data_IF_996196007560
#
_entry.id   IF_996196007560
#
_cell.length_a   1.000
_cell.length_b   1.000
_cell.length_c   1.000
_cell.angle_alpha   90.00
_cell.angle_beta   90.00
_cell.angle_gamma   90.00
#
_symmetry.space_group_name_H-M   'P 1'
#
loop_
_entity.id
_entity.type
_entity.pdbx_description
1 polymer ?
#
# COMPACT_ATOMS: atom_id res chain seq x y z
N UNK A 1 -20.49 0.82 -3.46
CA UNK A 1 -21.55 -0.23 -2.94
C UNK A 1 -20.61 -0.36 -1.49
N UNK A 2 -19.86 -1.18 -1.61
CA UNK A 2 -18.68 -1.77 -0.37
C UNK A 2 -18.64 -0.38 1.06
N UNK A 3 -17.74 0.45 -0.08
CA UNK A 3 -17.04 1.54 1.05
C UNK A 3 -18.44 2.46 1.41
N UNK A 4 -19.46 2.64 0.43
CA UNK A 4 -20.69 3.14 0.76
C UNK A 4 -21.18 2.87 1.90
N UNK A 5 -21.57 1.33 2.33
CA UNK A 5 -22.42 0.52 3.32
C UNK A 5 -20.87 0.42 4.44
N UNK A 6 -20.19 0.49 4.37
CA UNK A 6 -19.13 -0.07 5.20
C UNK A 6 -19.18 0.46 6.47
N UNK A 7 -18.96 -0.42 7.80
CA UNK A 7 -19.49 -0.01 9.06
C UNK A 7 -17.88 1.30 9.88
N UNK A 8 -16.92 0.37 9.05
CA UNK A 8 -15.40 0.86 9.63
C UNK A 8 -14.84 2.48 9.09
N UNK A 9 -14.55 3.15 9.96
CA UNK A 9 -13.90 4.43 9.99
C UNK A 9 -12.72 4.45 8.78
N UNK A 10 -12.99 5.51 8.04
CA UNK A 10 -12.23 5.29 6.69
C UNK A 10 -11.75 6.74 7.00
N UNK A 11 -10.84 7.11 6.25
CA UNK A 11 -9.88 8.08 6.36
C UNK A 11 -8.87 8.53 5.42
N UNK A 12 -8.57 9.61 4.75
CA UNK A 12 -7.18 10.05 4.23
C UNK A 12 -6.03 10.32 4.92
N UNK A 13 -5.34 10.28 4.92
CA UNK A 13 -3.99 10.33 5.79
C UNK A 13 -3.02 10.57 4.18
N UNK A 14 -1.90 11.61 4.69
CA UNK A 14 -1.37 12.52 4.09
C UNK A 14 0.54 11.57 4.64
N UNK A 15 1.21 11.19 3.84
CA UNK A 15 2.77 10.53 4.19
C UNK A 15 3.69 11.46 3.34
N UNK A 16 4.60 12.13 4.28
CA UNK A 16 5.50 12.80 3.18
C UNK A 16 6.40 11.62 3.22
N UNK A 17 7.24 12.00 1.67
CA UNK A 17 8.08 11.20 1.12
C UNK A 17 9.53 11.96 1.07
N UNK A 18 11.00 11.00 0.30
CA UNK A 18 12.22 12.06 0.10
C UNK A 18 11.48 12.95 -1.22
N UNK A 19 10.48 13.12 -1.90
CA UNK A 19 9.76 13.51 -3.34
C UNK A 19 8.74 14.42 -3.07
N UNK A 20 7.86 13.44 -2.38
CA UNK A 20 6.71 14.25 -2.44
C UNK A 20 5.57 14.16 -1.30
N UNK A 21 3.92 14.54 -1.18
CA UNK A 21 3.35 13.83 -0.01
C UNK A 21 2.48 12.82 -0.83
N UNK A 22 2.40 11.63 -0.41
CA UNK A 22 1.28 10.57 -0.73
C UNK A 22 0.04 10.66 -0.06
N UNK A 23 -0.93 10.51 -0.67
CA UNK A 23 -2.19 9.76 0.02
C UNK A 23 -2.58 8.70 0.17
N UNK A 24 -2.63 8.58 1.45
CA UNK A 24 -3.10 7.32 1.59
C UNK A 24 -4.47 6.63 2.34
N UNK A 25 -5.33 5.89 1.63
CA UNK A 25 -6.63 5.31 2.11
C UNK A 25 -6.40 4.71 3.43
N UNK A 26 -6.58 4.98 4.68
CA UNK A 26 -6.95 4.19 6.04
C UNK A 26 -7.78 3.91 6.48
N UNK A 27 -7.84 2.99 6.78
CA UNK A 27 -9.30 2.13 7.19
C UNK A 27 -8.79 1.22 8.96
N UNK A 28 -9.87 1.55 9.40
CA UNK A 28 -9.94 0.84 10.85
C UNK A 28 -10.90 -0.43 10.99
N UNK A 29 -10.61 -0.96 11.91
CA UNK A 29 -11.44 -2.42 12.27
C UNK A 29 -12.29 -1.73 13.99
N UNK A 30 -13.06 -2.76 13.52
CA UNK A 30 -14.23 -2.48 14.55
C UNK A 30 -13.88 -3.24 15.78
N UNK A 31 -12.34 -2.43 16.30
CA UNK A 31 -11.75 -3.56 17.59
C UNK A 31 -11.51 -2.43 18.88
N UNK A 32 -11.25 -3.07 20.27
CA UNK A 32 -11.04 -2.36 21.31
C UNK A 32 -9.45 -2.79 21.47
N UNK A 33 -8.74 -3.88 20.99
CA UNK A 33 -7.72 -3.87 21.29
C UNK A 33 -6.87 -3.27 20.24
N UNK A 34 -5.63 -3.33 19.93
CA UNK A 34 -4.11 -2.93 19.41
C UNK A 34 -3.54 -3.66 18.37
N UNK A 35 -4.02 -3.79 17.33
CA UNK A 35 -3.94 -4.82 16.20
C UNK A 35 -2.54 -4.71 15.15
N UNK A 36 -1.76 -5.39 14.24
CA UNK A 36 -1.13 -5.16 13.89
C UNK A 36 -1.63 -4.09 12.20
N UNK A 37 -0.67 -3.48 11.49
CA UNK A 37 -1.18 -2.83 10.46
C UNK A 37 -1.03 -3.57 9.21
N UNK A 38 -1.99 -3.22 8.13
CA UNK A 38 -1.79 -4.19 6.85
C UNK A 38 -1.28 -3.46 5.86
N UNK A 39 -0.55 -2.84 5.61
CA UNK A 39 -0.11 -2.04 4.10
C UNK A 39 -0.45 -2.90 2.56
N UNK A 40 -1.63 -2.48 2.32
CA UNK A 40 -1.95 -2.50 0.89
C UNK A 40 -1.54 -2.13 -0.06
N UNK A 41 -0.79 -2.73 -1.22
CA UNK A 41 0.32 -2.52 -2.48
C UNK A 41 -0.62 -2.70 -3.20
N UNK A 42 -1.41 -1.89 -3.63
CA UNK A 42 -2.84 -1.91 -4.99
C UNK A 42 -2.13 -2.47 -6.65
N UNK A 43 -2.84 -3.10 -8.02
CA UNK A 43 -2.68 -3.31 -8.65
C UNK A 43 -1.95 -2.37 -9.56
N UNK A 44 -1.95 -2.85 -11.20
CA UNK A 44 -1.23 -0.93 -12.32
C UNK A 44 -2.25 -0.82 -12.23
N UNK A 45 -3.43 -0.12 -11.87
CA UNK A 45 -4.43 0.59 -11.96
C UNK A 45 -4.38 1.79 -10.76
N UNK A 46 -3.62 1.85 -10.26
CA UNK A 46 -3.32 2.61 -8.88
C UNK A 46 -4.38 2.30 -7.42
N UNK A 47 -4.49 3.09 -7.00
CA UNK A 47 -5.66 2.85 -5.56
C UNK A 47 -6.91 3.64 -6.42
N UNK A 48 -7.63 2.68 -6.66
CA UNK A 48 -8.90 2.56 -7.46
C UNK A 48 -9.69 2.13 -6.61
N UNK A 49 -11.35 1.93 -6.66
CA UNK A 49 -12.28 1.94 -5.76
C UNK A 49 -12.09 0.08 -5.55
N UNK A 50 -11.70 -0.90 -6.57
CA UNK A 50 -11.17 -2.10 -6.03
C UNK A 50 -9.94 -1.94 -5.06
N UNK A 51 -9.08 -1.60 -4.77
CA UNK A 51 -8.16 -1.25 -3.92
C UNK A 51 -8.43 -0.95 -2.84
N UNK A 52 -9.17 0.08 -2.76
CA UNK A 52 -9.73 0.76 -1.57
C UNK A 52 -11.06 -0.26 -0.73
N UNK A 53 -11.61 -1.12 -1.73
CA UNK A 53 -12.54 -1.99 -1.17
C UNK A 53 -11.83 -3.44 -0.48
N UNK A 54 -10.94 -3.44 -1.05
CA UNK A 54 -9.76 -4.56 -0.64
C UNK A 54 -9.18 -4.19 0.84
N UNK A 55 -9.05 -3.09 0.31
CA UNK A 55 -8.66 -2.22 2.17
C UNK A 55 -9.81 -2.20 3.07
N UNK A 56 -10.77 -2.11 3.13
CA UNK A 56 -11.93 -2.02 4.06
C UNK A 56 -12.34 -3.57 4.39
N UNK A 57 -11.99 -4.71 2.97
CA UNK A 57 -12.13 -5.89 3.58
C UNK A 57 -10.92 -6.70 4.39
N UNK A 58 -9.67 -6.16 4.61
CA UNK A 58 -8.55 -6.54 5.50
C UNK A 58 -8.95 -5.65 6.74
N UNK A 59 -9.75 -4.75 7.38
CA UNK A 59 -9.88 -3.79 8.15
C UNK A 59 -11.08 -5.17 8.81
N UNK A 60 -11.95 -5.66 7.66
CA UNK A 60 -13.17 -6.41 8.20
C UNK A 60 -12.73 -7.50 8.71
N UNK A 61 -11.46 -8.78 8.52
CA UNK A 61 -10.59 -9.29 8.94
C UNK A 61 -9.71 -8.77 10.59
N UNK A 62 -10.24 -7.53 11.02
CA UNK A 62 -9.65 -7.42 12.84
C UNK A 62 -8.18 -6.53 12.31
N UNK A 63 -8.09 -5.85 10.91
CA UNK A 63 -6.82 -5.27 10.91
C UNK A 63 -6.94 -4.06 10.99
N UNK A 64 -5.66 -3.30 11.22
CA UNK A 64 -5.48 -1.70 10.65
C UNK A 64 -5.09 -1.77 8.85
N UNK A 65 -5.91 -1.44 8.74
CA UNK A 65 -5.64 -1.50 7.11
C UNK A 65 -5.39 -0.06 6.02
N UNK A 66 -4.01 -0.01 5.78
CA UNK A 66 -4.03 1.35 5.02
C UNK A 66 -3.30 0.91 3.10
N UNK A 67 -3.47 1.94 2.46
CA UNK A 67 -2.76 1.51 0.83
C UNK A 67 -3.05 2.98 1.02
N UNK A 68 -1.27 3.34 0.23
CA UNK A 68 -0.73 4.55 -0.07
C UNK A 68 -0.90 4.04 -1.90
N UNK A 69 -1.68 5.61 -2.11
CA UNK A 69 -1.93 5.78 -3.90
C UNK A 69 -0.26 6.19 -3.91
N UNK A 70 0.30 5.38 -5.37
CA UNK A 70 1.82 5.54 -5.60
C UNK A 70 1.67 6.33 -7.20
N UNK A 71 0.68 6.75 -7.02
CA UNK A 71 0.38 7.67 -8.28
C UNK A 71 0.02 8.92 -7.46
N UNK A 72 0.20 9.46 -6.68
CA UNK A 72 0.17 10.74 -5.68
C UNK A 72 1.72 11.49 -6.72
N UNK A 73 0.96 12.89 -7.03
CA UNK A 73 1.37 13.61 -7.70
C UNK A 73 2.14 13.35 -8.60
N UNK A 74 1.93 12.01 -9.38
CA UNK A 74 2.39 11.69 -10.94
C UNK A 74 0.90 12.28 -12.08
N UNK A 75 -0.36 12.51 -11.49
CA UNK A 75 -0.74 12.50 -12.85
C UNK A 75 -0.96 13.93 -13.41
N UNK A 76 -1.52 14.16 -14.26
CA UNK A 76 -1.54 15.95 -14.66
C UNK A 76 -1.99 17.00 -13.79
N UNK A 77 -1.44 17.88 -13.66
CA UNK A 77 -1.79 18.44 -12.81
C UNK A 77 -1.13 18.39 -11.00
N UNK A 78 -0.44 17.04 -11.38
CA UNK A 78 -0.41 17.07 -9.74
C UNK A 78 -1.18 16.03 -8.73
N UNK A 79 -2.32 15.16 -9.35
CA UNK A 79 -3.12 14.87 -9.04
C UNK A 79 -2.33 12.99 -8.78
N UNK A 80 -3.36 12.13 -8.00
CA UNK A 80 -3.29 10.91 -7.84
C UNK A 80 -3.63 9.94 -8.75
N UNK A 81 -4.38 8.35 -8.25
CA UNK A 81 -5.12 7.73 -9.29
C UNK A 81 -5.91 8.24 -9.78
N UNK A 82 -6.98 9.01 -9.22
CA UNK A 82 -8.26 9.32 -9.76
C UNK A 82 -8.08 10.95 -10.72
N UNK A 83 -6.89 11.01 -10.54
CA UNK A 83 -6.55 12.51 -11.67
C UNK A 83 -6.18 11.99 -12.79
N UNK A 84 -5.84 10.81 -13.56
CA UNK A 84 -5.83 9.98 -14.82
C UNK A 84 -7.06 9.78 -15.74
N UNK A 85 -7.02 9.88 -16.57
CA UNK A 85 -8.42 10.24 -17.75
C UNK A 85 -9.11 9.02 -17.85
N UNK A 86 -7.91 8.03 -17.49
CA UNK A 86 -8.38 6.52 -17.67
C UNK A 86 -7.71 5.78 -17.09
N UNK A 87 -8.26 4.44 -16.91
CA UNK A 87 -7.09 3.36 -16.28
C UNK A 87 -5.64 2.75 -17.18
N UNK A 88 -5.83 3.01 -18.19
CA UNK A 88 -4.45 2.56 -18.94
C UNK A 88 -3.68 3.61 -18.71
N UNK A 89 -3.97 5.10 -18.81
CA UNK A 89 -2.92 6.21 -18.66
C UNK A 89 -2.24 6.05 -17.08
N UNK A 90 -3.41 5.50 -15.96
CA UNK A 90 -2.89 5.23 -14.60
C UNK A 90 -1.96 4.24 -14.67
N UNK A 91 -2.05 3.16 -15.72
CA UNK A 91 -1.33 1.86 -15.68
C UNK A 91 -0.06 2.04 -16.26
N UNK A 92 0.22 3.19 -17.18
CA UNK A 92 1.62 3.33 -17.96
C UNK A 92 2.01 4.29 -17.30
N UNK A 93 1.71 5.29 -16.04
CA UNK A 93 1.81 5.82 -14.84
C UNK A 93 2.70 4.54 -13.82
N UNK A 94 2.09 3.77 -13.45
CA UNK A 94 2.39 2.89 -12.42
C UNK A 94 3.81 2.23 -13.42
N UNK A 95 3.94 2.03 -14.34
CA UNK A 95 5.07 1.39 -14.98
C UNK A 95 6.44 2.24 -15.25
N UNK A 96 5.75 3.24 -15.47
CA UNK A 96 6.98 4.82 -15.09
C UNK A 96 7.77 5.46 -14.13
N UNK A 97 6.87 4.22 -12.81
CA UNK A 97 7.81 4.58 -11.26
C UNK A 97 8.84 4.32 -11.52
N UNK A 98 9.34 5.08 -10.57
CA UNK A 98 11.21 5.06 -10.47
C UNK A 98 11.00 3.65 -9.42
N UNK A 99 11.60 2.80 -9.47
CA UNK A 99 12.31 2.15 -7.73
C UNK A 99 12.34 2.04 -6.73
N UNK A 100 13.07 3.35 -7.15
CA UNK A 100 13.61 3.95 -5.56
C UNK A 100 12.80 5.02 -4.58
N UNK A 101 11.86 5.64 -5.79
CA UNK A 101 10.90 6.57 -5.50
C UNK A 101 9.32 5.12 -4.93
N UNK A 102 9.10 4.15 -5.46
CA UNK A 102 8.51 2.71 -4.79
C UNK A 102 8.97 2.83 -3.30
N UNK A 103 9.85 2.34 -3.38
CA UNK A 103 10.98 1.73 -2.30
C UNK A 103 10.77 2.90 -0.92
N UNK A 104 10.92 4.29 -1.45
CA UNK A 104 11.14 5.40 -0.31
C UNK A 104 9.48 5.44 -0.03
N UNK A 105 8.39 5.22 -1.00
CA UNK A 105 6.98 5.22 -0.20
C UNK A 105 6.28 4.09 0.62
N UNK A 106 7.29 3.19 0.22
CA UNK A 106 6.59 2.00 0.77
C UNK A 106 7.38 1.64 2.49
N UNK A 107 8.74 2.24 2.47
CA UNK A 107 9.64 2.91 3.86
C UNK A 107 8.84 3.91 4.88
N UNK A 108 8.09 4.94 3.90
CA UNK A 108 7.45 6.09 4.77
C UNK A 108 5.88 5.41 5.33
N UNK A 109 5.39 4.80 4.37
CA UNK A 109 4.59 3.75 4.81
C UNK A 109 4.22 3.05 6.23
N UNK A 110 5.73 2.40 5.86
CA UNK A 110 5.69 1.34 6.82
C UNK A 110 5.56 1.94 8.27
N UNK A 111 6.82 3.10 8.32
CA UNK A 111 6.94 3.96 9.25
C UNK A 111 6.04 5.03 10.27
N UNK A 112 5.03 5.30 9.18
CA UNK A 112 3.69 5.97 9.26
C UNK A 112 2.71 4.81 10.20
N UNK A 113 2.72 3.57 9.69
CA UNK A 113 1.97 2.60 10.17
C UNK A 113 2.45 2.23 11.80
N UNK A 114 3.53 2.24 12.08
CA UNK A 114 4.29 1.64 13.24
C UNK A 114 3.85 2.70 14.25
N UNK A 115 3.70 3.89 14.00
CA UNK A 115 2.93 4.89 14.64
C UNK A 115 1.84 5.41 15.12
N UNK A 116 0.72 4.29 14.23
CA UNK A 116 -0.61 4.50 14.62
C UNK A 116 -1.01 4.17 16.08
N UNK A 117 -1.78 5.08 16.77
CA UNK A 117 -1.93 4.76 18.33
C UNK A 117 -2.49 3.59 18.31
N UNK A 118 -3.32 3.36 17.29
CA UNK A 118 -4.46 2.37 17.50
C UNK A 118 -3.61 0.75 17.34
N UNK A 119 -2.55 0.78 16.82
CA UNK A 119 -1.50 -0.06 16.06
C UNK A 119 -0.58 -0.95 16.99
N UNK A 120 -0.14 -1.91 16.89
CA UNK A 120 0.42 -2.79 17.99
C UNK A 120 1.68 -2.64 17.59
N UNK A 121 2.63 -1.72 16.55
CA UNK A 121 3.62 -1.59 16.01
C UNK A 121 3.89 -2.73 15.05
N UNK A 122 3.26 -4.00 14.71
CA UNK A 122 3.80 -4.37 13.64
C UNK A 122 2.54 -4.55 12.66
N UNK A 123 3.85 -4.71 11.89
CA UNK A 123 3.02 -4.56 10.21
C UNK A 123 3.65 -5.59 9.28
N UNK A 124 2.75 -5.72 8.50
CA UNK A 124 2.25 -6.84 7.30
C UNK A 124 1.92 -5.71 5.81
N UNK A 125 2.40 -6.33 4.88
CA UNK A 125 2.50 -6.03 3.19
C UNK A 125 1.66 -7.09 2.58
N UNK A 126 0.55 -6.93 2.06
CA UNK A 126 0.13 -7.63 0.84
C UNK A 126 0.51 -6.62 -0.17
N UNK A 127 0.50 -7.24 -1.33
CA UNK A 127 0.44 -6.64 -2.70
C UNK A 127 0.10 -7.90 -3.49
N UNK A 128 -0.75 -7.20 -4.62
CA UNK A 128 -1.70 -7.92 -5.68
C UNK A 128 -1.23 -7.12 -7.18
N UNK A 129 -0.98 -8.49 -7.81
CA UNK A 129 -0.69 -7.97 -9.37
C UNK A 129 0.91 -7.73 -9.62
N UNK A 130 1.29 -6.34 -10.22
CA UNK A 130 2.31 -5.42 -9.87
C UNK A 130 2.41 -5.10 -8.26
N UNK A 131 1.35 -5.04 -7.43
CA UNK A 131 2.07 -4.66 -6.28
C UNK A 131 2.35 -5.98 -5.50
N UNK A 132 1.87 -7.03 -6.23
CA UNK A 132 2.46 -8.18 -5.47
C UNK A 132 3.86 -8.46 -6.36
N UNK A 133 4.53 -7.98 -7.26
CA UNK A 133 5.73 -8.10 -7.20
C UNK A 133 6.66 -6.86 -6.37
N UNK A 134 5.92 -5.98 -5.66
CA UNK A 134 6.88 -5.30 -4.85
C UNK A 134 6.80 -5.43 -4.14
N UNK A 135 5.65 -5.95 -3.17
CA UNK A 135 5.70 -6.70 -2.12
C UNK A 135 6.79 -7.94 -1.51
N UNK A 136 6.86 -8.44 -3.06
CA UNK A 136 8.04 -9.42 -2.75
C UNK A 136 9.45 -8.82 -2.97
N UNK A 137 9.77 -7.82 -3.88
CA UNK A 137 11.04 -6.88 -3.90
C UNK A 137 11.39 -6.03 -2.77
N UNK A 138 10.19 -5.84 -2.11
CA UNK A 138 10.07 -4.76 -0.34
C UNK A 138 10.73 -6.18 0.20
N UNK A 139 9.93 -7.39 0.58
CA UNK A 139 9.91 -8.51 1.75
C UNK A 139 11.70 -8.57 1.26
N UNK A 140 12.48 -8.54 0.15
CA UNK A 140 13.96 -8.95 0.38
C UNK A 140 15.08 -7.61 0.82
N UNK A 141 14.52 -6.52 0.80
CA UNK A 141 14.92 -5.60 1.14
C UNK A 141 14.63 -4.73 2.04
N UNK A 142 13.71 -4.96 3.08
CA UNK A 142 13.64 -4.56 4.03
C UNK A 142 13.42 -5.62 5.13
N UNK A 143 13.73 -5.27 6.45
CA UNK A 143 13.55 -6.38 7.71
C UNK A 143 12.74 -5.45 8.74
N UNK A 144 11.79 -4.66 8.08
CA UNK A 144 10.79 -3.48 9.01
C UNK A 144 9.51 -3.94 8.58
N UNK A 145 9.43 -5.38 8.55
CA UNK A 145 8.09 -5.81 8.41
C UNK A 145 7.75 -7.60 8.82
N UNK A 146 6.86 -7.98 9.29
CA UNK A 146 6.84 -8.99 9.74
C UNK A 146 6.46 -9.81 9.03
N UNK A 147 5.64 -10.29 7.85
CA UNK A 147 5.27 -10.80 6.78
C UNK A 147 5.26 -9.84 5.52
N UNK A 148 5.36 -10.57 4.20
CA UNK A 148 5.13 -10.20 3.20
C UNK A 148 4.51 -10.75 2.88
N UNK A 149 2.92 -10.87 1.59
CA UNK A 149 1.99 -11.97 1.21
C UNK A 149 1.78 -11.14 -0.14
N UNK A 150 2.43 -12.29 -0.85
CA UNK A 150 2.73 -11.88 -2.64
C UNK A 150 0.79 -12.45 -3.33
N UNK A 151 0.15 -11.82 -3.81
CA UNK A 151 -1.04 -12.30 -4.64
C UNK A 151 -0.54 -12.03 -6.27
N UNK A 152 -0.15 -13.13 -6.72
CA UNK A 152 -0.26 -13.33 -8.60
C UNK A 152 0.97 -12.24 -8.89
N UNK A 153 2.24 -12.29 -7.81
CA UNK A 153 3.61 -10.85 -8.39
C UNK A 153 4.56 -11.80 -9.06
N UNK A 154 5.34 -11.60 -9.36
CA UNK A 154 6.65 -12.05 -9.45
C UNK A 154 7.82 -11.63 -8.60
N UNK A 155 8.41 -12.28 -8.04
CA UNK A 155 9.93 -11.93 -7.70
C UNK A 155 10.83 -11.23 -8.73
N UNK A 156 11.68 -10.83 -7.17
CA UNK A 156 13.17 -10.26 -7.72
C UNK A 156 13.47 -11.05 -9.04
N UNK A 157 14.84 -10.75 -10.03
CA UNK A 157 14.66 -11.63 -10.89
C UNK A 157 16.88 -12.11 -10.17
N UNK A 158 16.99 -10.89 -9.14
CA UNK A 158 18.32 -11.68 -8.34
C UNK A 158 17.84 -12.79 -7.38
N UNK A 159 18.04 -14.10 -7.58
CA UNK A 159 17.50 -14.69 -6.63
C UNK A 159 18.62 -14.97 -5.44
N UNK A 160 19.39 -14.13 -4.99
CA UNK A 160 20.46 -13.68 -4.27
C UNK A 160 19.80 -12.74 -3.50
N UNK A 161 19.13 -11.57 -3.53
CA UNK A 161 18.58 -11.15 -2.65
C UNK A 161 17.38 -12.14 -1.66
N UNK A 162 16.83 -13.20 -1.90
CA UNK A 162 16.09 -14.41 -1.15
C UNK A 162 16.44 -14.71 -0.18
N UNK A 163 17.68 -15.06 0.15
CA UNK A 163 18.68 -14.75 1.49
C UNK A 163 18.25 -14.13 2.73
N UNK A 164 17.34 -12.72 2.27
CA UNK A 164 17.27 -11.26 2.97
C UNK A 164 15.55 -12.14 3.82
N UNK A 165 14.94 -12.85 3.20
CA UNK A 165 13.62 -13.41 3.47
C UNK A 165 13.92 -14.35 4.74
N UNK A 166 13.47 -14.42 6.03
CA UNK A 166 13.59 -15.33 6.97
C UNK A 166 12.14 -15.36 7.52
#
# INVERSE_FOLDING_TARGET
>A
ERLENSPRHHEWVKIDTNTNEINSFLVYPEVSEKVPVVVLIHENRGLNDWARSMTDQIAEMGYIAIAPDFLSGTAPNGGGTNNYQNSDDARTGIYNLDPDVINDILNKTVDYSKKIPSGNGKVVVIGFCWGGSQSFQFATESSEIEAAIVCYGTGPTDTASYSNVT
#
